data_IF_552895288392
#
_entry.id   IF_552895288392
#
_cell.length_a   1.000
_cell.length_b   1.000
_cell.length_c   1.000
_cell.angle_alpha   90.00
_cell.angle_beta   90.00
_cell.angle_gamma   90.00
#
_symmetry.space_group_name_H-M   'P 1'
#
loop_
_entity.id
_entity.type
_entity.pdbx_description
1 polymer ?
#
# COMPACT_ATOMS: atom_id res chain seq x y z
N UNK A 1 -0.85 -37.30 -61.47
CA UNK A 1 -0.89 -36.31 -60.68
C UNK A 1 -1.61 -36.07 -59.70
N UNK A 2 -1.19 -35.87 -58.87
CA UNK A 2 -1.98 -35.95 -57.77
C UNK A 2 -0.69 -35.27 -56.37
N UNK A 3 -1.10 -33.88 -55.57
CA UNK A 3 -0.90 -32.96 -54.89
C UNK A 3 -1.14 -33.74 -53.61
N UNK A 4 -0.53 -33.85 -52.83
CA UNK A 4 -1.24 -34.00 -51.54
C UNK A 4 -0.55 -32.72 -50.61
N UNK A 5 -1.41 -31.46 -50.37
CA UNK A 5 -1.00 -30.60 -49.43
C UNK A 5 -1.16 -31.16 -47.72
N UNK A 6 0.09 -30.70 -47.48
CA UNK A 6 0.18 -30.40 -46.50
C UNK A 6 -0.13 -29.97 -45.52
N UNK A 7 -1.26 -30.09 -44.79
CA UNK A 7 -2.22 -29.13 -43.62
C UNK A 7 -1.32 -28.82 -42.33
N UNK A 8 -0.29 -27.72 -41.87
CA UNK A 8 0.70 -27.93 -41.17
C UNK A 8 -0.45 -26.88 -40.27
N UNK A 9 -1.15 -27.97 -39.15
CA UNK A 9 -2.26 -27.75 -38.21
C UNK A 9 -0.88 -26.33 -37.24
N UNK A 10 -1.23 -25.39 -37.00
CA UNK A 10 -0.67 -24.55 -35.95
C UNK A 10 -1.84 -24.62 -34.86
N UNK A 11 -1.24 -25.64 -33.75
CA UNK A 11 -1.96 -25.45 -32.10
C UNK A 11 -1.64 -24.48 -31.70
N UNK A 12 -2.24 -23.40 -31.91
CA UNK A 12 -2.26 -21.99 -30.79
C UNK A 12 -3.12 -22.04 -29.79
N UNK A 13 -1.91 -23.17 -28.49
CA UNK A 13 -2.39 -23.03 -27.20
C UNK A 13 -2.68 -21.81 -26.76
N UNK A 14 -3.82 -22.11 -25.82
CA UNK A 14 -3.99 -20.41 -24.81
C UNK A 14 -2.97 -20.26 -23.95
N UNK A 15 -1.96 -18.97 -24.74
CA UNK A 15 -0.90 -18.14 -23.59
C UNK A 15 -2.11 -17.85 -22.94
N UNK A 16 -1.95 -18.75 -21.51
CA UNK A 16 -1.97 -18.08 -20.01
C UNK A 16 -0.92 -17.64 -19.70
N UNK A 17 -0.96 -15.81 -20.30
CA UNK A 17 0.00 -15.05 -20.03
C UNK A 17 0.09 -15.11 -18.16
N UNK A 18 1.03 -15.42 -18.06
CA UNK A 18 1.03 -15.46 -16.39
C UNK A 18 0.73 -13.99 -15.93
N UNK A 19 0.09 -13.66 -15.07
CA UNK A 19 -0.32 -12.41 -14.68
C UNK A 19 1.17 -11.97 -14.09
N UNK A 20 2.27 -11.17 -14.60
CA UNK A 20 3.42 -10.67 -14.54
C UNK A 20 3.45 -10.34 -13.04
N UNK A 21 4.09 -10.75 -11.95
CA UNK A 21 4.26 -10.77 -10.95
C UNK A 21 4.76 -9.09 -11.08
N UNK A 22 3.91 -7.89 -10.41
CA UNK A 22 4.11 -7.05 -10.06
C UNK A 22 5.34 -6.35 -9.29
N UNK A 23 6.23 -5.75 -9.33
CA UNK A 23 7.32 -5.57 -9.20
C UNK A 23 7.77 -3.50 -8.74
N UNK A 24 7.87 -3.84 -7.61
CA UNK A 24 7.74 -2.58 -6.78
C UNK A 24 9.67 -2.24 -6.36
N UNK A 25 9.77 -0.95 -6.87
CA UNK A 25 11.26 -0.29 -6.61
C UNK A 25 11.49 0.39 -5.65
N UNK A 26 11.52 -0.02 -4.01
CA UNK A 26 11.88 0.89 -3.19
C UNK A 26 13.34 1.98 -3.77
N UNK A 27 13.08 2.97 -2.98
CA UNK A 27 13.96 4.16 -3.16
C UNK A 27 14.55 3.84 -1.58
N UNK A 28 15.62 4.32 -1.46
CA UNK A 28 16.13 4.99 -0.25
C UNK A 28 15.92 5.43 0.40
N UNK A 29 15.26 6.27 1.77
CA UNK A 29 15.45 7.95 1.59
C UNK A 29 16.13 8.25 2.73
N UNK A 30 16.95 7.22 3.67
CA UNK A 30 17.42 7.22 4.51
C UNK A 30 18.10 6.34 5.06
N UNK A 31 19.03 5.75 6.24
CA UNK A 31 19.29 5.24 6.96
C UNK A 31 17.98 3.74 7.43
N UNK A 32 17.49 2.96 6.56
CA UNK A 32 16.55 2.04 7.32
C UNK A 32 15.40 2.53 7.02
N UNK A 33 15.24 3.51 6.07
CA UNK A 33 13.90 4.19 5.56
C UNK A 33 13.75 4.27 4.17
N UNK A 34 12.78 3.77 3.62
CA UNK A 34 12.36 3.60 2.35
C UNK A 34 11.03 4.05 1.82
N UNK A 35 10.76 4.15 0.52
CA UNK A 35 9.98 4.96 -0.38
C UNK A 35 9.57 4.17 -1.36
N UNK A 36 8.18 3.78 -1.67
CA UNK A 36 7.83 3.07 -3.02
C UNK A 36 7.11 4.52 -3.72
N UNK A 37 7.53 5.28 -4.77
CA UNK A 37 7.34 6.53 -5.23
C UNK A 37 5.58 5.82 -6.17
N UNK A 38 4.67 6.19 -5.94
CA UNK A 38 3.64 5.83 -6.67
C UNK A 38 3.02 7.18 -8.38
N UNK A 39 2.75 6.69 -8.94
CA UNK A 39 2.18 7.46 -9.88
C UNK A 39 2.12 8.90 -10.29
N UNK A 40 2.20 9.94 -10.89
CA UNK A 40 2.13 11.35 -10.34
C UNK A 40 0.31 11.34 -11.07
N UNK A 41 0.22 10.97 -12.17
CA UNK A 41 -1.25 10.68 -12.58
C UNK A 41 -2.67 10.50 -11.70
N UNK A 42 -4.10 9.75 -11.63
CA UNK A 42 -4.91 9.43 -11.13
C UNK A 42 -4.63 7.74 -10.47
N UNK A 43 -5.29 7.39 -9.93
CA UNK A 43 -5.39 5.90 -9.93
C UNK A 43 -5.75 5.09 -11.80
N UNK A 44 -5.55 4.60 -11.88
CA UNK A 44 -5.54 3.95 -13.05
C UNK A 44 -5.50 2.16 -13.40
N UNK A 45 -5.95 1.74 -14.23
CA UNK A 45 -5.50 -0.20 -14.36
C UNK A 45 -4.02 -0.52 -14.53
N UNK A 46 -2.98 0.67 -15.66
CA UNK A 46 -1.94 0.37 -15.79
C UNK A 46 -1.34 0.85 -14.73
N UNK A 47 -1.42 1.72 -13.66
CA UNK A 47 -0.69 1.62 -12.35
C UNK A 47 -0.92 1.11 -11.57
N UNK A 48 -1.50 -0.05 -11.66
CA UNK A 48 -2.34 -0.67 -10.58
C UNK A 48 -3.15 -0.03 -9.54
N UNK A 49 -3.55 1.34 -9.40
CA UNK A 49 -4.20 2.02 -8.82
C UNK A 49 -3.48 2.71 -7.54
N UNK A 50 -1.98 2.84 -7.86
CA UNK A 50 -0.72 3.39 -7.09
C UNK A 50 -0.33 4.44 -7.79
N UNK A 51 -1.13 5.70 -7.24
CA UNK A 51 -0.90 7.17 -6.90
C UNK A 51 -0.61 8.06 -5.83
N UNK A 52 -0.26 6.80 -4.77
CA UNK A 52 0.58 7.44 -3.50
C UNK A 52 1.47 6.54 -3.25
N UNK A 53 2.21 7.11 -2.54
CA UNK A 53 3.52 6.71 -1.64
C UNK A 53 3.25 5.62 -0.89
N UNK A 54 4.28 4.87 -0.89
CA UNK A 54 4.36 3.68 0.75
C UNK A 54 5.55 3.71 0.68
N UNK A 55 5.65 3.08 2.05
CA UNK A 55 6.77 3.12 2.53
C UNK A 55 6.97 2.25 3.36
N UNK A 56 8.49 1.35 3.94
CA UNK A 56 8.71 1.29 5.08
C UNK A 56 10.03 1.30 5.45
N UNK A 57 9.94 1.02 7.14
CA UNK A 57 11.01 1.37 8.00
C UNK A 57 11.60 -0.17 8.54
N UNK A 58 12.72 -0.54 8.62
CA UNK A 58 13.75 -1.36 9.26
C UNK A 58 14.70 -1.17 10.29
N UNK A 59 13.80 -1.51 11.38
CA UNK A 59 14.39 -1.72 12.69
C UNK A 59 15.09 -2.74 13.26
N UNK A 60 15.60 -3.19 14.32
CA UNK A 60 16.15 -4.22 14.43
C UNK A 60 15.16 -5.71 14.68
N UNK A 61 13.95 -5.40 15.50
CA UNK A 61 13.02 -6.13 16.02
C UNK A 61 11.76 -6.66 14.73
N UNK A 62 11.68 -5.87 13.62
CA UNK A 62 10.69 -6.15 12.70
C UNK A 62 10.98 -4.97 11.55
N UNK A 63 9.93 -4.89 10.59
CA UNK A 63 9.52 -3.73 9.86
C UNK A 63 8.66 -3.29 9.77
N UNK A 64 8.18 -2.14 10.03
CA UNK A 64 6.92 -1.31 10.25
C UNK A 64 6.63 -1.08 7.90
N UNK A 65 5.35 -1.25 7.84
CA UNK A 65 4.79 -0.87 6.52
C UNK A 65 4.42 0.28 6.84
N UNK A 66 4.37 1.45 5.92
CA UNK A 66 3.89 2.76 6.09
C UNK A 66 2.51 2.19 4.50
N UNK A 67 1.21 2.77 4.78
CA UNK A 67 0.49 2.30 4.07
C UNK A 67 0.81 1.01 2.62
N UNK A 68 -0.57 0.17 2.50
CA UNK A 68 -0.45 -1.43 2.42
C UNK A 68 -1.21 -1.11 0.55
N UNK A 69 -1.64 -0.06 0.28
CA UNK A 69 -1.34 0.17 -1.58
C UNK A 69 -2.83 -0.20 -1.94
N UNK A 70 -3.59 -0.25 -3.08
CA UNK A 70 -4.79 0.06 -2.99
C UNK A 70 -5.45 -1.86 -3.62
N UNK A 71 -4.43 -2.44 -3.04
CA UNK A 71 -5.05 -3.78 -3.47
C UNK A 71 -4.26 -4.83 -2.83
N UNK A 72 -4.72 -6.42 -2.59
CA UNK A 72 -3.90 -7.46 -2.06
C UNK A 72 -2.73 -7.81 -3.10
N UNK A 73 -2.95 -7.27 -4.55
CA UNK A 73 -1.86 -7.66 -5.19
C UNK A 73 -0.70 -6.60 -5.17
N UNK A 74 -0.66 -5.03 -4.48
CA UNK A 74 0.39 -4.22 -4.36
C UNK A 74 0.68 -4.93 -2.83
N UNK A 75 -0.21 -4.86 -2.12
CA UNK A 75 0.68 -5.42 -0.58
C UNK A 75 1.31 -6.61 -0.47
N UNK A 76 1.26 -8.08 -1.55
CA UNK A 76 2.17 -8.87 -2.25
C UNK A 76 3.15 -8.32 -2.85
N UNK A 77 3.28 -7.39 -3.69
CA UNK A 77 4.53 -6.86 -4.31
C UNK A 77 5.12 -6.01 -3.37
N UNK A 78 4.56 -5.07 -2.24
CA UNK A 78 5.53 -4.56 -1.29
C UNK A 78 6.13 -5.71 -0.54
N UNK A 79 5.65 -6.75 -0.29
CA UNK A 79 6.16 -7.46 1.22
C UNK A 79 7.37 -7.71 0.32
N UNK A 80 6.86 -8.70 -1.12
CA UNK A 80 8.40 -9.22 -1.39
C UNK A 80 9.07 -7.99 -2.01
N UNK A 81 9.24 -6.74 -2.38
CA UNK A 81 10.14 -5.54 -1.62
C UNK A 81 10.83 -5.18 -1.11
N UNK A 82 9.87 -5.88 0.51
CA UNK A 82 10.89 -5.10 1.39
C UNK A 82 11.51 -6.60 1.85
N UNK A 83 11.47 -7.76 1.48
CA UNK A 83 11.86 -8.97 1.09
C UNK A 83 13.51 -9.02 0.53
N UNK A 84 13.74 -8.04 -0.70
CA UNK A 84 14.69 -8.04 -1.12
C UNK A 84 15.71 -7.21 -0.38
N UNK A 85 14.57 -6.58 0.63
CA UNK A 85 16.11 -5.35 1.21
C UNK A 85 16.40 -5.75 2.67
N UNK A 86 15.61 -6.91 3.37
CA UNK A 86 15.96 -6.92 4.64
C UNK A 86 14.65 -8.69 4.90
N UNK A 87 15.56 -9.45 5.73
CA UNK A 87 15.14 -10.49 6.19
C UNK A 87 14.19 -10.85 7.33
N UNK A 88 14.18 -9.44 8.07
CA UNK A 88 13.16 -9.13 9.26
C UNK A 88 11.95 -9.07 8.91
N UNK A 89 10.51 -9.89 9.72
CA UNK A 89 9.89 -9.40 9.46
C UNK A 89 9.06 -8.38 9.34
N UNK A 90 8.04 -8.41 8.38
CA UNK A 90 6.71 -7.44 8.89
C UNK A 90 5.84 -7.57 9.87
N UNK A 91 5.80 -6.71 11.01
CA UNK A 91 4.86 -6.98 11.96
C UNK A 91 4.37 -5.75 12.59
N UNK A 92 4.02 -4.95 11.84
CA UNK A 92 3.42 -3.45 11.83
C UNK A 92 3.22 -3.03 10.83
N UNK A 93 1.78 -2.35 10.40
CA UNK A 93 1.42 -1.76 9.14
C UNK A 93 0.71 0.00 10.25
N UNK A 94 0.84 0.52 9.12
CA UNK A 94 0.24 2.30 9.29
C UNK A 94 -0.34 2.64 8.34
N UNK A 95 -1.49 2.50 8.39
CA UNK A 95 -2.26 3.64 7.33
C UNK A 95 -2.59 5.21 7.78
N UNK A 96 -1.56 6.02 6.81
CA UNK A 96 -1.85 7.44 7.24
C UNK A 96 -2.84 8.13 6.40
N UNK A 97 -3.89 7.62 6.16
CA UNK A 97 -5.13 8.06 5.57
C UNK A 97 -6.10 6.96 5.07
N UNK A 98 -7.38 7.34 5.28
CA UNK A 98 -9.09 6.62 4.97
C UNK A 98 -9.04 6.37 3.34
N UNK A 99 -8.36 7.17 2.52
CA UNK A 99 -8.56 6.66 0.65
C UNK A 99 -7.96 5.55 0.36
N UNK A 100 -8.76 4.47 -0.58
CA UNK A 100 -8.52 3.15 -0.74
C UNK A 100 -7.15 2.78 -0.96
N UNK A 101 -6.47 3.42 -1.78
CA UNK A 101 -4.44 3.14 -2.00
C UNK A 101 -3.46 3.55 -1.27
N UNK A 102 -4.37 3.76 0.45
CA UNK A 102 -3.66 3.58 1.25
C UNK A 102 -3.41 2.55 2.16
N UNK A 103 -4.86 1.26 2.17
CA UNK A 103 -5.30 0.70 3.55
C UNK A 103 -5.85 -0.85 2.38
N UNK A 104 -6.04 -0.60 1.22
CA UNK A 104 -7.06 -2.05 0.65
C UNK A 104 -6.25 -3.22 0.42
N UNK A 105 -4.88 -2.45 0.70
CA UNK A 105 -3.86 -4.06 1.04
C UNK A 105 -4.15 -4.54 2.50
N UNK A 106 -4.57 -3.75 3.17
CA UNK A 106 -4.63 -4.31 4.46
C UNK A 106 -4.85 -6.03 5.37
N UNK A 107 -5.51 -6.23 3.99
CA UNK A 107 -6.26 -7.94 4.70
C UNK A 107 -5.30 -9.05 4.15
N UNK A 108 -4.15 -8.61 2.94
CA UNK A 108 -3.15 -9.13 3.04
C UNK A 108 -1.95 -9.33 4.22
N UNK A 109 -1.70 -8.48 4.53
CA UNK A 109 -0.88 -8.21 5.98
C UNK A 109 -1.47 -8.89 7.33
N UNK A 110 -2.81 -8.56 7.70
CA UNK A 110 -3.54 -9.13 8.67
C UNK A 110 -3.64 -10.75 8.58
N UNK A 111 -3.80 -11.36 7.36
CA UNK A 111 -3.43 -12.66 7.06
C UNK A 111 -1.85 -13.42 7.45
N UNK A 112 -1.36 -12.42 7.46
CA UNK A 112 0.31 -12.73 8.32
C UNK A 112 0.34 -12.22 9.42
N UNK A 113 -0.69 -12.27 10.35
CA UNK A 113 -0.30 -11.96 11.34
C UNK A 113 0.48 -10.58 11.85
N UNK A 114 0.21 -9.33 11.37
CA UNK A 114 0.80 -8.09 11.20
C UNK A 114 -0.72 -7.39 12.15
N UNK A 115 0.44 -6.40 12.57
CA UNK A 115 -0.71 -5.67 13.50
C UNK A 115 -0.89 -4.30 12.59
N UNK A 116 -2.12 -3.85 12.80
CA UNK A 116 -2.48 -2.53 11.90
C UNK A 116 -3.11 -1.88 12.62
N UNK A 117 -2.61 -0.35 12.20
CA UNK A 117 -2.78 1.19 13.31
C UNK A 117 -3.52 1.97 12.16
N UNK A 118 -3.92 2.55 12.61
CA UNK A 118 -4.32 3.98 12.14
C UNK A 118 -5.19 5.25 13.18
N UNK A 119 -5.27 6.22 12.63
CA UNK A 119 -5.81 7.04 13.27
C UNK A 119 -7.89 6.55 13.69
N UNK A 120 -8.35 7.21 14.80
CA UNK A 120 -9.62 6.58 15.07
C UNK A 120 -10.65 7.01 13.74
N UNK A 121 -10.30 8.41 13.76
CA UNK A 121 -11.16 8.42 12.41
C UNK A 121 -11.13 8.24 10.99
N UNK A 122 -9.31 7.91 10.35
CA UNK A 122 -9.14 7.08 9.50
C UNK A 122 -9.76 5.95 9.19
N UNK A 123 -10.48 4.90 10.69
CA UNK A 123 -11.12 3.96 10.99
C UNK A 123 -12.72 3.99 10.78
N UNK A 124 -12.80 4.73 11.66
CA UNK A 124 -14.50 5.03 10.95
C UNK A 124 -14.82 5.64 9.65
N UNK A 125 -14.14 6.75 9.02
CA UNK A 125 -14.20 6.57 7.68
C UNK A 125 -13.95 5.35 6.85
N UNK A 126 -12.64 4.81 7.01
CA UNK A 126 -12.88 3.64 6.21
C UNK A 126 -13.93 2.30 6.75
N UNK A 127 -14.63 2.70 7.42
CA UNK A 127 -15.70 1.51 7.94
C UNK A 127 -17.02 1.92 6.97
N UNK A 128 -16.90 3.22 7.26
CA UNK A 128 -17.98 4.15 6.14
C UNK A 128 -18.57 3.99 4.86
N UNK A 129 -17.08 4.37 4.23
CA UNK A 129 -16.86 4.60 2.73
C UNK A 129 -15.73 3.44 2.15
N UNK A 130 -15.34 2.08 2.85
CA UNK A 130 -14.49 1.37 2.35
C UNK A 130 -15.23 0.70 1.30
N UNK A 131 -16.60 0.15 1.72
CA UNK A 131 -17.47 -1.24 0.92
C UNK A 131 -17.31 -0.49 -0.33
N UNK A 132 -17.73 1.04 -0.89
CA UNK A 132 -18.32 1.31 -1.92
C UNK A 132 -16.60 1.77 -2.41
N UNK A 133 -15.72 2.17 -2.03
CA UNK A 133 -14.36 2.40 -2.27
C UNK A 133 -13.50 1.20 -2.98
N UNK A 134 -13.77 0.22 -2.12
CA UNK A 134 -13.52 -1.29 -2.66
C UNK A 134 -14.13 -1.45 -4.08
N UNK A 135 -15.50 -1.26 -4.78
CA UNK A 135 -15.89 -1.57 -5.62
C UNK A 135 -15.79 -0.60 -6.60
N UNK A 136 -15.42 0.52 -6.48
CA UNK A 136 -15.15 1.51 -7.35
C UNK A 136 -13.88 1.14 -8.33
N UNK A 137 -12.37 0.49 -6.93
CA UNK A 137 -11.33 -0.32 -7.17
C UNK A 137 -11.58 -1.33 -7.86
N UNK A 138 -12.42 -2.49 -7.25
CA UNK A 138 -12.95 -3.18 -8.38
C UNK A 138 -12.86 -2.85 -10.04
N UNK A 139 -14.24 -2.34 -10.13
CA UNK A 139 -14.52 -1.36 -11.55
C UNK A 139 -13.38 -1.10 -11.87
N UNK A 140 -12.22 -0.54 -11.71
CA UNK A 140 -11.10 0.17 -12.17
C UNK A 140 -9.64 -1.11 -12.31
N UNK A 141 -9.73 -1.83 -11.04
CA UNK A 141 -8.34 -2.73 -11.24
C UNK A 141 -8.47 -4.05 -11.74
N UNK A 142 -10.64 -4.38 -11.72
CA UNK A 142 -10.69 -5.14 -12.73
C UNK A 142 -10.25 -6.73 -11.94
N UNK A 143 -9.47 -7.56 -12.72
CA UNK A 143 -8.83 -9.09 -12.32
C UNK A 143 -7.97 -8.78 -10.78
N UNK A 144 -7.08 -7.66 -10.80
CA UNK A 144 -5.97 -7.27 -10.11
C UNK A 144 -6.52 -6.71 -8.94
N UNK A 145 -7.66 -6.94 -8.74
CA UNK A 145 -8.12 -6.13 -7.29
C UNK A 145 -9.30 -7.45 -6.64
N UNK A 146 -9.16 -8.58 -7.37
CA UNK A 146 -10.35 -9.66 -7.74
C UNK A 146 -10.05 -10.56 -5.74
N UNK A 147 -8.82 -10.81 -5.47
CA UNK A 147 -8.22 -10.67 -3.93
C UNK A 147 -8.59 -10.18 -2.96
N UNK A 148 -8.59 -9.11 -3.23
CA UNK A 148 -8.81 -7.74 -2.14
C UNK A 148 -9.98 -8.25 -1.51
N UNK A 149 -9.64 -8.09 0.21
CA UNK A 149 -10.81 -7.66 0.54
C UNK A 149 -10.23 -6.90 1.84
N UNK A 150 -10.88 -6.08 2.50
CA UNK A 150 -11.41 -5.08 3.85
C UNK A 150 -10.65 -5.66 4.66
N UNK A 151 -10.09 -5.22 5.81
CA UNK A 151 -9.56 -5.41 6.63
C UNK A 151 -8.57 -3.93 7.24
N UNK A 152 -9.85 -3.75 8.70
CA UNK A 152 -9.71 -2.45 9.46
C UNK A 152 -8.59 -2.73 10.33
N UNK A 153 -8.25 -1.54 10.94
CA UNK A 153 -7.05 -1.16 11.61
C UNK A 153 -7.28 -1.56 13.10
N UNK A 154 -6.97 -2.44 14.18
CA UNK A 154 -7.39 -2.49 15.68
C UNK A 154 -6.75 -2.04 16.14
N UNK A 155 -5.47 -1.20 16.16
CA UNK A 155 -5.01 -0.28 16.86
C UNK A 155 -5.28 1.54 16.70
N UNK A 156 -6.02 1.81 17.20
CA UNK A 156 -6.51 3.26 17.03
C UNK A 156 -5.86 3.89 17.95
N UNK A 157 -5.07 5.33 16.94
CA UNK A 157 -4.68 6.46 17.82
C UNK A 157 -5.74 7.22 17.59
N UNK A 158 -5.40 8.33 18.96
CA UNK A 158 -6.46 9.22 19.05
C UNK A 158 -5.89 10.67 18.78
N UNK A 159 -4.45 10.96 19.32
CA UNK A 159 -3.92 12.00 19.35
C UNK A 159 -2.05 11.88 19.00
N UNK A 160 -2.01 10.89 19.93
CA UNK A 160 -0.04 10.18 19.68
C UNK A 160 -0.02 8.61 20.14
N UNK A 161 0.71 8.11 19.23
CA UNK A 161 1.12 6.66 19.69
C UNK A 161 2.51 6.38 19.16
N UNK A 162 3.03 5.13 19.29
CA UNK A 162 4.03 5.42 19.22
C UNK A 162 4.28 4.02 18.82
N UNK A 163 5.67 3.00 17.94
CA UNK A 163 5.98 1.54 17.48
C UNK A 163 7.05 1.75 17.78
N UNK A 164 7.81 0.98 18.95
CA UNK A 164 8.95 0.98 18.85
C UNK A 164 9.35 -0.41 17.96
N UNK A 165 10.57 -0.16 17.14
CA UNK A 165 11.06 -0.54 15.86
C UNK A 165 11.91 -1.65 16.27
N UNK A 166 13.29 -1.40 17.66
CA UNK A 166 14.23 -1.87 17.89
C UNK A 166 15.37 -0.66 17.51
N UNK A 167 16.39 -0.22 18.10
CA UNK A 167 17.09 1.09 17.89
C UNK A 167 16.10 2.20 16.93
N UNK A 168 14.76 2.17 16.98
CA UNK A 168 13.89 3.13 16.44
C UNK A 168 13.06 3.47 16.91
N UNK A 169 12.25 4.28 17.19
CA UNK A 169 11.08 4.19 17.26
C UNK A 169 10.18 4.81 15.83
N UNK A 170 8.98 4.73 15.63
CA UNK A 170 8.05 5.27 14.85
C UNK A 170 6.86 6.40 15.82
N UNK A 171 6.76 7.35 15.81
CA UNK A 171 5.62 8.50 16.07
C UNK A 171 4.65 8.67 15.40
N UNK A 172 3.43 8.09 15.89
CA UNK A 172 2.45 8.37 15.21
C UNK A 172 1.45 9.34 15.75
N UNK A 173 1.59 10.53 14.61
CA UNK A 173 0.53 11.87 15.26
C UNK A 173 -0.78 11.92 14.46
N UNK A 174 -1.35 12.47 15.17
CA UNK A 174 -3.37 12.62 14.77
C UNK A 174 -2.79 14.56 14.91
N UNK A 175 -3.21 15.50 13.86
CA UNK A 175 -2.94 16.81 14.24
C UNK A 175 -4.49 17.26 14.22
N UNK A 176 -5.12 16.52 13.71
CA UNK A 176 -6.77 16.81 13.15
C UNK A 176 -7.12 16.56 11.49
N UNK A 177 -8.16 16.94 11.20
CA UNK A 177 -8.43 16.55 9.93
C UNK A 177 -7.49 17.49 8.90
N UNK A 178 -6.82 16.91 7.91
CA UNK A 178 -6.32 17.70 7.14
C UNK A 178 -7.01 17.37 5.15
N UNK A 179 -6.28 16.74 4.75
CA UNK A 179 -6.93 15.84 3.51
C UNK A 179 -7.95 14.97 3.34
N UNK A 180 -7.87 13.90 4.68
CA UNK A 180 -8.89 13.38 4.70
C UNK A 180 -9.07 13.49 6.41
N UNK A 181 -10.61 13.20 7.31
CA UNK A 181 -10.73 13.59 8.35
C UNK A 181 -9.62 12.91 9.85
N UNK A 182 -8.99 11.62 9.03
CA UNK A 182 -8.32 10.62 10.01
C UNK A 182 -6.73 11.06 9.72
N UNK A 183 -6.17 11.98 8.50
CA UNK A 183 -5.08 11.91 8.01
C UNK A 183 -3.76 12.02 9.30
N UNK A 184 -3.21 11.11 9.24
CA UNK A 184 -2.10 10.65 10.64
C UNK A 184 -0.95 10.86 9.92
N UNK A 185 -0.04 11.42 10.78
CA UNK A 185 1.79 11.00 10.01
C UNK A 185 2.73 10.41 10.59
N UNK A 186 3.55 9.85 10.33
CA UNK A 186 4.94 8.91 10.99
C UNK A 186 6.13 9.93 11.33
N UNK A 187 6.80 10.39 12.53
CA UNK A 187 7.64 10.50 12.32
C UNK A 187 8.47 9.76 12.81
N UNK A 188 10.16 10.02 12.86
CA UNK A 188 11.13 9.04 12.98
C UNK A 188 12.29 10.03 13.32
N UNK A 189 12.13 10.68 14.38
CA UNK A 189 13.28 11.20 14.94
C UNK A 189 14.91 10.80 15.32
N UNK A 190 15.20 9.95 14.70
CA UNK A 190 16.28 9.48 14.83
C UNK A 190 16.72 9.37 13.18
N UNK A 191 16.28 9.50 12.41
CA UNK A 191 16.23 10.09 10.87
C UNK A 191 16.40 10.84 10.61
N UNK A 192 15.58 11.60 11.28
CA UNK A 192 14.58 12.90 11.12
C UNK A 192 14.00 13.23 9.95
N UNK A 193 13.15 12.21 9.66
CA UNK A 193 12.54 11.88 8.53
C UNK A 193 11.02 11.84 8.61
N UNK A 194 9.83 12.50 8.10
CA UNK A 194 8.55 12.44 8.04
C UNK A 194 7.92 11.67 6.99
N UNK A 195 7.02 11.14 7.27
CA UNK A 195 6.36 10.57 6.29
C UNK A 195 4.36 11.10 6.59
N UNK A 196 4.51 12.36 5.96
CA UNK A 196 3.23 13.25 6.06
C UNK A 196 2.48 12.71 5.51
N UNK A 197 2.08 11.54 4.62
CA UNK A 197 0.74 10.87 3.88
C UNK A 197 0.38 12.30 3.03
N UNK A 198 -0.72 12.37 2.60
CA UNK A 198 -1.53 13.30 2.15
C UNK A 198 -1.39 14.67 2.64
N UNK A 199 -0.73 14.98 3.78
CA UNK A 199 -0.34 16.54 4.61
C UNK A 199 0.04 17.62 3.52
N UNK A 200 1.38 16.87 2.86
CA UNK A 200 1.90 17.36 2.26
C UNK A 200 2.19 17.03 0.89
N UNK A 201 1.98 18.01 -0.06
CA UNK A 201 2.13 17.47 -1.35
C UNK A 201 3.54 18.13 -2.51
N UNK A 202 4.10 17.26 -3.04
CA UNK A 202 5.03 17.73 -4.11
C UNK A 202 4.58 17.47 -5.02
N UNK A 203 4.93 18.17 -6.32
CA UNK A 203 4.51 18.11 -7.79
C UNK A 203 2.88 18.01 -7.92
N UNK A 204 2.29 18.25 -7.65
CA UNK A 204 0.96 18.01 -7.33
C UNK A 204 -0.20 19.22 -6.54
N UNK A 205 -1.37 19.85 -6.60
CA UNK A 205 -2.49 20.64 -6.34
C UNK A 205 -3.02 19.63 -5.08
N UNK A 206 -2.89 19.94 -3.98
CA UNK A 206 -3.36 19.37 -2.59
C UNK A 206 -5.14 19.62 -3.25
N UNK A 207 -5.43 18.36 -2.94
CA UNK A 207 -7.16 17.78 -2.95
C UNK A 207 -7.42 17.98 -1.30
N UNK A 208 -8.71 17.99 -1.22
CA UNK A 208 -9.18 18.16 0.30
C UNK A 208 -10.77 17.20 0.04
N UNK A 209 -10.71 16.73 0.85
CA UNK A 209 -12.00 15.40 1.26
C UNK A 209 -12.74 15.50 2.05
N UNK A 210 -13.64 15.81 2.08
CA UNK A 210 -14.24 16.26 3.15
C UNK A 210 -15.16 14.69 4.23
#
# INVERSE_FOLDING_TARGET
MYRALLALLLLIGPHFASAADLSLKPVKVADGVYAVIGDLGGQAYENDGLNANLGFVVGSDGVLVINTGPSARVAAALHRAVRVITDRPVKWVVNTSSQNHYWHGNAYFQKHGVQLYASREAVRVMRELGPGQLDDNRNRLKERAAATDLAYPANQIDKTGTIALGGQVAELRYFGPAHTPGDLVVWLPRSGVLLSGDIVYVDRMLAIIP
#
